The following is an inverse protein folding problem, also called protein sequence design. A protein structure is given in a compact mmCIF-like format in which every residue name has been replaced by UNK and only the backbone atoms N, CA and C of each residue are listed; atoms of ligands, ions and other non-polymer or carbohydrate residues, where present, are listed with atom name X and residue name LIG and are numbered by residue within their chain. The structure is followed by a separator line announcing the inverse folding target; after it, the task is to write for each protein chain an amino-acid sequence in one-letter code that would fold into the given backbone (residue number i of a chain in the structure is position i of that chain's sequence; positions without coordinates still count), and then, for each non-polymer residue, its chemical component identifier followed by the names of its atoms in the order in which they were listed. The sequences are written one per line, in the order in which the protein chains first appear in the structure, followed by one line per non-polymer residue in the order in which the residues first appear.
data_IF_356504920876
#
_entry.id   IF_356504920876
#
_cell.length_a   1.000
_cell.length_b   1.000
_cell.length_c   1.000
_cell.angle_alpha   90.00
_cell.angle_beta   90.00
_cell.angle_gamma   90.00
#
_symmetry.space_group_name_H-M   'P 1'
#
loop_
_entity.id
_entity.type
_entity.pdbx_description
1 polymer ?
#
# COMPACT_ATOMS: atom_id res chain seq x y z
N UNK A 1 24.59 -12.52 5.08
CA UNK A 1 23.09 -11.99 4.66
C UNK A 1 22.36 -11.69 5.01
N UNK A 2 21.52 -10.58 4.73
CA UNK A 2 20.03 -10.66 5.62
C UNK A 2 19.07 -11.30 5.42
N UNK A 3 18.32 -12.03 6.23
CA UNK A 3 16.98 -12.71 5.88
C UNK A 3 15.60 -11.85 5.21
N UNK A 4 15.40 -12.64 4.64
CA UNK A 4 14.09 -12.19 3.47
C UNK A 4 13.38 -11.42 4.64
N UNK A 5 12.59 -11.85 5.51
CA UNK A 5 11.79 -10.71 6.81
C UNK A 5 12.48 -9.20 6.91
N UNK A 6 14.07 -9.62 7.02
CA UNK A 6 14.53 -8.07 7.63
C UNK A 6 14.57 -7.59 6.30
N UNK A 7 14.99 -7.99 4.96
CA UNK A 7 14.57 -6.96 4.12
C UNK A 7 13.85 -6.57 3.88
N UNK A 8 12.47 -7.24 4.20
CA UNK A 8 11.25 -6.70 3.49
C UNK A 8 10.90 -5.65 4.67
N UNK A 9 11.08 -6.07 5.45
CA UNK A 9 10.95 -4.88 6.91
C UNK A 9 11.27 -3.57 6.86
N UNK A 10 12.76 -4.11 6.46
CA UNK A 10 13.36 -2.84 6.03
C UNK A 10 12.77 -2.03 4.70
N UNK A 11 12.18 -2.39 3.96
CA UNK A 11 12.09 -1.65 2.72
C UNK A 11 10.61 -0.92 3.14
N UNK A 12 9.68 -1.73 3.30
CA UNK A 12 8.54 -1.09 3.83
C UNK A 12 8.72 0.23 5.11
N UNK A 13 9.53 -0.02 5.84
CA UNK A 13 9.97 1.35 6.73
C UNK A 13 10.67 1.78 5.75
N UNK A 14 11.26 1.89 5.04
CA UNK A 14 12.02 2.90 4.26
C UNK A 14 11.00 3.59 3.39
N UNK A 15 9.88 2.69 2.87
CA UNK A 15 9.20 3.40 1.81
C UNK A 15 7.75 4.47 2.59
N UNK A 16 7.74 3.74 3.86
CA UNK A 16 7.00 5.28 5.16
C UNK A 16 7.23 6.02 5.27
N UNK A 17 8.71 6.00 5.57
CA UNK A 17 9.48 7.17 6.15
C UNK A 17 9.85 8.18 5.09
N UNK A 18 9.97 7.76 4.17
CA UNK A 18 10.69 8.73 3.19
C UNK A 18 9.28 9.29 2.44
N UNK A 19 7.85 8.49 2.34
CA UNK A 19 6.62 8.94 1.96
C UNK A 19 6.26 10.23 3.01
N UNK A 20 6.26 9.96 4.55
CA UNK A 20 5.92 10.90 5.30
C UNK A 20 7.50 12.20 5.41
N UNK A 21 8.44 12.21 4.50
CA UNK A 21 9.32 13.03 4.85
C UNK A 21 9.36 13.85 3.64
N UNK A 22 8.78 12.94 2.16
CA UNK A 22 8.50 14.08 1.22
C UNK A 22 7.01 15.02 1.36
N UNK A 23 6.21 14.18 2.16
CA UNK A 23 4.85 14.94 2.41
C UNK A 23 5.46 16.15 3.74
N UNK A 24 5.97 16.33 4.37
CA UNK A 24 6.94 16.84 5.36
C UNK A 24 7.55 18.18 4.53
N UNK A 25 8.35 17.84 3.34
CA UNK A 25 9.43 19.16 2.81
C UNK A 25 7.75 19.66 1.45
N UNK A 26 6.80 18.96 1.53
CA UNK A 26 6.11 20.29 0.93
C UNK A 26 5.26 20.49 1.63
N UNK A 27 5.12 20.83 2.89
CA UNK A 27 3.89 21.13 3.67
C UNK A 27 4.07 22.48 3.49
N UNK A 28 2.59 23.46 3.41
CA UNK A 28 1.03 22.44 3.25
C UNK A 28 0.89 22.26 2.02
N UNK A 29 0.27 20.97 1.73
CA UNK A 29 -0.23 20.45 0.66
C UNK A 29 -1.44 19.90 0.72
N UNK A 30 -2.77 19.71 -0.15
CA UNK A 30 -3.88 19.35 -0.59
C UNK A 30 -3.85 17.93 -0.46
N UNK A 31 -3.11 17.07 -1.40
CA UNK A 31 -2.81 15.64 -1.99
C UNK A 31 -1.44 15.59 -2.41
N UNK A 32 -0.75 14.24 -2.02
CA UNK A 32 0.59 13.98 -2.63
C UNK A 32 0.60 14.30 -3.94
N UNK A 33 -0.15 14.05 -4.77
CA UNK A 33 -0.21 14.49 -6.58
C UNK A 33 0.32 15.73 -6.70
N UNK A 34 -0.11 16.64 -5.69
CA UNK A 34 0.54 18.32 -6.09
C UNK A 34 1.91 18.41 -5.76
N UNK A 35 2.50 17.35 -5.56
CA UNK A 35 4.26 17.54 -5.55
C UNK A 35 4.56 17.43 -6.95
N UNK A 36 4.19 16.33 -7.97
CA UNK A 36 4.44 16.71 -9.24
C UNK A 36 4.32 17.54 -10.18
N UNK A 37 3.12 18.25 -9.96
CA UNK A 37 3.09 19.91 -10.17
C UNK A 37 3.77 20.44 -10.39
N UNK A 38 4.72 20.44 -9.41
CA UNK A 38 5.54 21.64 -8.78
C UNK A 38 7.37 21.07 -9.19
N UNK A 39 7.38 20.40 -9.64
CA UNK A 39 8.41 20.29 -10.30
C UNK A 39 8.46 19.78 -11.63
N UNK A 40 9.38 20.29 -12.55
CA UNK A 40 9.19 20.87 -14.00
C UNK A 40 9.80 18.67 -14.04
N UNK A 41 9.24 18.19 -15.55
CA UNK A 41 9.57 17.08 -15.88
C UNK A 41 9.01 15.46 -14.89
N UNK A 42 8.76 15.98 -13.79
CA UNK A 42 7.60 15.27 -13.15
C UNK A 42 6.71 14.95 -13.01
N UNK A 43 6.43 13.99 -13.44
CA UNK A 43 4.48 13.14 -13.60
C UNK A 43 4.27 12.89 -12.92
N UNK A 44 5.05 12.12 -11.51
CA UNK A 44 4.28 11.53 -10.31
C UNK A 44 5.50 11.60 -9.53
N UNK A 45 4.84 12.24 -8.18
CA UNK A 45 5.34 12.27 -7.08
C UNK A 45 6.23 11.01 -6.42
N UNK A 46 5.99 9.73 -6.95
CA UNK A 46 6.51 8.47 -6.92
C UNK A 46 7.86 8.66 -7.30
N UNK A 47 7.97 9.33 -8.42
CA UNK A 47 9.28 9.45 -9.20
C UNK A 47 10.31 10.21 -9.35
N UNK A 48 10.36 10.96 -8.01
CA UNK A 48 11.05 11.78 -7.80
C UNK A 48 12.09 11.37 -6.86
N UNK A 49 13.04 11.60 -7.31
CA UNK A 49 14.66 11.09 -6.89
C UNK A 49 14.98 11.85 -6.06
N UNK A 50 14.42 12.00 -4.41
CA UNK A 50 14.77 12.73 -3.72
C UNK A 50 15.26 12.64 -2.46
N UNK A 51 15.73 10.85 -2.75
CA UNK A 51 16.56 10.53 -1.31
C UNK A 51 17.59 9.84 -1.53
N UNK A 52 18.67 9.38 -1.21
CA UNK A 52 19.47 8.43 -1.26
C UNK A 52 19.86 6.99 -0.03
N UNK A 53 20.29 6.05 -0.74
CA UNK A 53 20.41 4.96 0.42
C UNK A 53 21.77 3.95 -0.26
N UNK A 54 22.81 4.45 0.50
CA UNK A 54 23.69 3.53 0.22
C UNK A 54 24.79 4.78 -1.29
N UNK A 55 24.52 5.84 -1.03
CA UNK A 55 25.12 6.59 -1.93
C UNK A 55 24.64 6.28 -3.86
N UNK A 56 23.04 5.70 -3.54
CA UNK A 56 22.76 5.86 -4.95
C UNK A 56 21.18 6.15 -4.83
N UNK A 57 20.54 7.41 -5.64
CA UNK A 57 19.46 7.43 -5.80
C UNK A 57 18.61 6.98 -5.87
N UNK A 58 17.50 7.13 -5.02
CA UNK A 58 15.94 6.52 -4.85
C UNK A 58 14.91 7.01 -4.66
N UNK A 59 13.84 6.75 -5.46
CA UNK A 59 12.54 7.15 -5.55
C UNK A 59 11.41 5.89 -5.11
N UNK A 60 10.20 6.33 -4.66
CA UNK A 60 9.27 5.82 -3.54
C UNK A 60 8.55 4.75 -4.56
N UNK A 61 9.04 4.79 -6.14
CA UNK A 61 8.40 3.56 -7.23
C UNK A 61 9.48 2.89 -7.08
N UNK A 62 11.00 2.80 -7.18
CA UNK A 62 11.92 1.94 -7.05
C UNK A 62 11.82 1.26 -5.56
N UNK A 63 11.43 1.91 -4.53
CA UNK A 63 11.09 1.10 -3.23
C UNK A 63 9.87 -0.16 -3.50
N UNK A 64 8.71 0.55 -4.00
CA UNK A 64 7.30 -0.13 -4.13
C UNK A 64 7.63 -1.31 -5.29
N UNK A 65 7.97 -0.88 -6.63
CA UNK A 65 7.51 -1.93 -8.27
C UNK A 65 8.78 -2.87 -7.95
N UNK A 66 10.18 -2.07 -7.86
CA UNK A 66 11.45 -3.26 -8.18
C UNK A 66 11.91 -3.83 -7.17
N UNK A 67 11.91 -3.17 -5.76
CA UNK A 67 12.31 -4.45 -4.90
C UNK A 67 10.91 -5.06 -3.99
N UNK A 68 10.23 -4.12 -3.31
CA UNK A 68 8.64 -5.06 -2.60
C UNK A 68 8.38 -5.87 -3.73
N UNK A 69 7.56 -5.62 -4.79
CA UNK A 69 6.56 -6.19 -5.33
C UNK A 69 7.49 -7.42 -6.00
N UNK A 70 8.48 -6.48 -6.77
CA UNK A 70 9.26 -8.22 -7.55
C UNK A 70 9.65 -8.73 -6.37
N UNK A 71 10.85 -8.27 -5.93
CA UNK A 71 11.39 -9.54 -4.67
C UNK A 71 11.05 -10.22 -3.60
N UNK A 72 9.82 -10.15 -3.12
CA UNK A 72 8.84 -10.28 -1.85
C UNK A 72 7.68 -10.90 -2.63
N UNK A 73 7.03 -10.57 -3.85
CA UNK A 73 6.01 -11.18 -4.16
C UNK A 73 4.76 -11.63 -2.73
N UNK A 74 4.73 -10.55 -2.28
CA UNK A 74 4.39 -10.68 -1.23
C UNK A 74 2.66 -9.62 -0.72
N UNK A 75 1.46 -9.68 -1.20
CA UNK A 75 0.31 -8.81 -1.62
C UNK A 75 -0.15 -7.79 -0.26
N UNK A 76 0.05 -8.53 0.72
CA UNK A 76 0.06 -7.47 2.02
C UNK A 76 0.84 -6.31 2.04
N UNK A 77 2.02 -6.31 1.24
CA UNK A 77 2.66 -4.62 1.37
C UNK A 77 1.62 -3.90 1.13
N UNK A 78 0.95 -3.86 0.03
CA UNK A 78 -0.11 -2.99 -0.46
C UNK A 78 -1.05 -2.33 0.40
N UNK A 79 -0.81 -3.04 1.84
CA UNK A 79 -1.39 -2.67 3.25
C UNK A 79 -0.87 -2.06 4.33
N UNK A 80 0.77 -2.44 4.25
CA UNK A 80 1.65 -2.00 5.07
C UNK A 80 2.16 -0.77 4.15
N UNK A 81 2.15 -0.22 2.78
CA UNK A 81 2.87 0.67 2.35
C UNK A 81 1.65 1.75 2.74
N UNK A 82 1.64 3.29 2.92
CA UNK A 82 1.02 4.27 3.01
C UNK A 82 1.53 5.29 1.86
N UNK A 83 0.78 5.75 1.21
CA UNK A 83 0.49 6.98 -0.02
C UNK A 83 0.45 8.12 0.83
N UNK A 84 -0.41 8.14 1.94
CA UNK A 84 -0.81 9.12 2.90
C UNK A 84 -2.17 10.14 2.17
N UNK A 85 -3.07 9.48 1.36
CA UNK A 85 -4.42 9.73 1.00
C UNK A 85 -5.14 9.13 1.88
N UNK A 86 -6.40 10.13 1.85
CA UNK A 86 -7.31 9.34 3.01
C UNK A 86 -7.71 8.27 2.37
N UNK A 87 -7.89 7.61 0.74
CA UNK A 87 -8.23 6.23 0.33
C UNK A 87 -6.96 5.29 0.99
N UNK A 88 -5.72 5.73 1.74
CA UNK A 88 -4.88 4.51 1.84
C UNK A 88 -4.76 3.63 2.97
N UNK A 89 -4.58 2.40 2.97
CA UNK A 89 -4.03 1.52 4.08
C UNK A 89 -4.11 2.86 5.56
N UNK A 90 -4.10 2.38 6.84
CA UNK A 90 -3.67 3.06 7.67
C UNK A 90 -2.46 2.77 8.00
N UNK A 91 -1.73 4.09 8.26
CA UNK A 91 -0.41 3.87 8.86
C UNK A 91 -0.09 3.53 10.10
N UNK A 92 0.64 2.22 9.98
CA UNK A 92 1.20 1.33 11.75
C UNK A 92 2.33 2.26 12.32
N UNK A 93 1.37 2.24 13.91
CA UNK A 93 1.93 3.28 14.71
C UNK A 93 3.38 2.90 15.10
N UNK A 94 3.97 1.64 14.68
CA UNK A 94 5.01 1.12 15.30
C UNK A 94 5.78 0.56 13.78
N UNK A 95 7.02 0.53 13.53
CA UNK A 95 7.91 0.16 12.65
C UNK A 95 7.72 -1.76 12.30
N UNK A 96 7.23 -1.89 11.05
CA UNK A 96 8.10 -3.38 10.78
C UNK A 96 8.77 -4.15 10.80
N UNK A 97 9.11 -5.55 12.38
CA UNK A 97 9.96 -5.77 12.80
C UNK A 97 10.20 -7.51 11.83
N UNK A 98 11.27 -7.56 11.46
CA UNK A 98 11.74 -8.77 10.80
C UNK A 98 11.27 -10.11 12.00
N UNK A 99 11.01 -10.13 13.20
CA UNK A 99 10.63 -11.26 14.28
C UNK A 99 8.86 -11.61 13.50
N UNK A 100 8.20 -9.86 13.73
CA UNK A 100 7.00 -9.85 13.50
C UNK A 100 6.02 -9.51 12.29
N UNK A 101 7.11 -9.40 11.34
CA UNK A 101 6.36 -8.82 10.33
C UNK A 101 5.15 -9.60 9.51
N UNK A 102 5.15 -10.77 9.67
CA UNK A 102 4.08 -11.83 9.65
C UNK A 102 2.53 -11.43 10.10
N UNK A 103 2.79 -11.21 11.19
CA UNK A 103 1.71 -11.25 12.01
C UNK A 103 0.98 -9.50 12.16
N UNK A 104 2.16 -8.67 11.51
CA UNK A 104 1.93 -7.04 11.46
C UNK A 104 1.44 -7.11 10.24
N UNK A 105 1.52 -7.77 9.23
CA UNK A 105 1.32 -7.67 7.51
C UNK A 105 -0.61 -8.25 7.45
N UNK A 106 -0.35 -9.33 8.68
CA UNK A 106 -1.68 -10.06 8.73
C UNK A 106 -3.01 -9.17 9.33
N UNK A 107 -2.47 -8.46 10.14
CA UNK A 107 -3.36 -7.64 11.07
C UNK A 107 -3.76 -6.25 10.33
N UNK A 108 -3.07 -5.82 9.54
CA UNK A 108 -3.00 -4.61 8.72
C UNK A 108 -3.76 -5.16 7.40
N UNK A 109 -3.90 -6.11 7.06
CA UNK A 109 -4.83 -6.67 5.51
C UNK A 109 -6.17 -6.86 6.52
N UNK A 110 -6.08 -7.67 7.52
CA UNK A 110 -7.53 -7.68 8.38
C UNK A 110 -8.20 -6.69 8.61
N UNK A 111 -7.54 -5.68 9.17
CA UNK A 111 -7.84 -4.18 9.38
C UNK A 111 -8.63 -3.89 8.15
N UNK A 112 -7.75 -3.49 7.05
CA UNK A 112 -8.12 -2.98 5.88
C UNK A 112 -9.11 -3.55 4.91
N UNK A 113 -9.16 -5.10 4.76
CA UNK A 113 -10.30 -5.71 3.91
C UNK A 113 -11.28 -5.12 4.71
N UNK A 114 -11.62 -5.44 6.28
CA UNK A 114 -13.23 -5.50 6.75
C UNK A 114 -13.42 -3.88 7.24
N UNK A 115 -12.59 -3.12 6.87
CA UNK A 115 -12.83 -1.24 6.60
C UNK A 115 -13.84 -0.66 6.26
N UNK A 116 -14.83 -0.37 6.84
CA UNK A 116 -16.31 0.26 6.62
C UNK A 116 -15.79 1.48 5.94
N UNK A 117 -16.25 1.89 4.88
CA UNK A 117 -15.68 3.14 3.90
C UNK A 117 -14.39 2.68 3.22
N UNK A 118 -13.83 2.01 3.09
CA UNK A 118 -12.83 1.30 2.36
C UNK A 118 -12.80 0.07 1.58
N UNK A 119 -13.88 -0.63 2.09
CA UNK A 119 -14.60 -1.78 1.58
C UNK A 119 -15.85 -2.17 2.15
N UNK A 120 -16.92 -2.48 1.37
CA UNK A 120 -18.24 -2.93 1.86
C UNK A 120 -18.63 -4.73 1.25
N UNK A 121 -18.65 -5.51 1.93
CA UNK A 121 -18.74 -6.59 1.59
C UNK A 121 -20.26 -7.21 2.32
N UNK A 122 -21.21 -7.64 0.96
CA UNK A 122 -21.89 -8.41 1.71
C UNK A 122 -22.32 -9.74 1.02
N UNK A 123 -21.44 -10.56 1.01
CA UNK A 123 -21.27 -11.72 0.55
C UNK A 123 -21.64 -11.79 -1.38
N UNK A 124 -22.51 -11.44 -1.74
CA UNK A 124 -23.17 -11.47 -3.15
C UNK A 124 -22.96 -10.10 -3.61
N UNK A 125 -22.21 -8.95 -3.46
CA UNK A 125 -21.83 -8.00 -3.65
C UNK A 125 -20.93 -7.51 -2.87
N UNK A 126 -19.58 -7.04 -3.47
CA UNK A 126 -18.60 -6.66 -2.75
C UNK A 126 -17.48 -4.62 -3.72
N UNK A 127 -17.73 -4.29 -2.66
CA UNK A 127 -17.51 -2.82 -3.26
C UNK A 127 -15.91 -2.35 -3.11
N UNK A 128 -15.25 -2.41 -3.65
CA UNK A 128 -13.88 -2.67 -2.96
C UNK A 128 -12.38 -1.36 -3.25
N UNK A 129 -11.80 -1.16 -2.20
CA UNK A 129 -10.95 0.13 -2.50
C UNK A 129 -10.28 -0.75 -4.59
N UNK A 130 -9.84 1.00 -4.89
CA UNK A 130 -8.68 0.79 -6.39
C UNK A 130 -7.75 -0.03 -5.79
N UNK A 131 -7.05 -0.25 -4.54
CA UNK A 131 -6.07 -0.97 -4.45
C UNK A 131 -5.92 -2.23 -4.64
N UNK A 132 -7.06 -3.06 -4.85
CA UNK A 132 -7.21 -4.52 -5.53
C UNK A 132 -7.41 -4.63 -6.57
N UNK A 133 -7.67 -3.15 -8.00
CA UNK A 133 -7.56 -3.17 -9.28
C UNK A 133 -6.30 -2.83 -9.85
N UNK A 134 -5.64 -1.80 -9.19
CA UNK A 134 -4.24 -1.67 -9.50
C UNK A 134 -3.41 -2.33 -9.20
N UNK A 135 -3.56 -3.60 -8.51
CA UNK A 135 -2.67 -4.56 -7.93
C UNK A 135 -2.91 -5.97 -8.00
N UNK A 136 -4.09 -5.97 -8.50
CA UNK A 136 -4.72 -6.98 -8.93
C UNK A 136 -3.88 -8.06 -9.21
N UNK A 137 -2.84 -8.45 -10.33
CA UNK A 137 -2.09 -9.15 -10.28
C UNK A 137 -0.85 -9.48 -9.02
N UNK A 138 -0.85 -8.97 -7.95
CA UNK A 138 -0.11 -9.58 -7.17
C UNK A 138 -0.95 -9.69 -5.71
N UNK A 139 -2.31 -9.87 -5.64
CA UNK A 139 -3.16 -10.49 -5.01
C UNK A 139 -3.60 -11.78 -5.71
N UNK A 140 -3.71 -12.12 -7.51
CA UNK A 140 -4.39 -13.48 -7.86
C UNK A 140 -3.03 -14.29 -8.36
N UNK A 141 -2.11 -14.04 -7.70
CA UNK A 141 -0.93 -14.99 -8.12
C UNK A 141 -0.90 -16.49 -7.81
N UNK A 142 -1.79 -16.75 -6.73
CA UNK A 142 -2.28 -18.24 -6.28
C UNK A 142 -3.74 -18.61 -6.13
N UNK A 143 -4.64 -17.81 -7.10
CA UNK A 143 -6.08 -17.86 -7.00
C UNK A 143 -6.61 -16.27 -7.30
N UNK A 144 -7.81 -16.89 -7.40
CA UNK A 144 -8.65 -15.17 -7.54
C UNK A 144 -8.89 -14.29 -6.66
N UNK A 145 -9.38 -13.12 -6.72
CA UNK A 145 -9.29 -11.89 -5.93
C UNK A 145 -9.89 -12.26 -4.42
N UNK A 146 -11.29 -12.77 -4.90
CA UNK A 146 -12.41 -13.57 -3.80
C UNK A 146 -11.50 -14.67 -2.87
N UNK A 147 -10.58 -16.02 -3.10
CA UNK A 147 -9.94 -16.54 -2.69
C UNK A 147 -8.90 -15.95 -1.80
N UNK A 148 -8.28 -14.66 -1.86
CA UNK A 148 -7.12 -13.91 -1.64
C UNK A 148 -8.54 -12.88 -0.18
N UNK A 149 -9.21 -12.75 -0.70
CA UNK A 149 -10.14 -11.90 0.52
C UNK A 149 -10.94 -12.31 1.47
N UNK A 150 -11.58 -13.65 1.09
CA UNK A 150 -11.85 -14.58 1.83
C UNK A 150 -10.51 -15.30 3.33
N UNK A 151 -9.12 -15.14 3.36
CA UNK A 151 -8.54 -15.34 3.84
C UNK A 151 -8.95 -14.70 4.82
N UNK A 152 -9.40 -13.21 4.94
CA UNK A 152 -9.24 -12.06 5.60
C UNK A 152 -10.55 -11.57 5.77
N UNK A 153 -11.54 -11.21 5.25
CA UNK A 153 -12.93 -11.03 5.79
C UNK A 153 -13.65 -11.96 6.84
N UNK A 154 -14.37 -10.66 7.44
CA UNK A 154 -15.31 -11.65 8.50
C UNK A 154 -16.38 -11.79 8.13
N UNK A 155 -16.86 -11.66 6.47
CA UNK A 155 -18.20 -12.59 5.85
C UNK A 155 -17.35 -13.16 4.89
N UNK A 156 -18.17 -14.22 4.40
CA UNK A 156 -17.94 -14.94 3.11
C UNK A 156 -18.46 -14.60 2.42
N UNK A 157 -17.22 -14.48 1.24
CA UNK A 157 -17.80 -14.25 -0.15
C UNK A 157 -17.88 -14.88 -1.26
N UNK A 158 -19.12 -15.16 -1.71
CA UNK A 158 -19.48 -15.97 -3.19
C UNK A 158 -18.52 -15.66 -4.40
N UNK A 159 -18.09 -17.21 -4.23
CA UNK A 159 -16.96 -16.97 -5.28
C UNK A 159 -17.39 -16.27 -6.91
N UNK A 160 -19.06 -16.37 -6.67
CA UNK A 160 -19.57 -15.55 -7.88
C UNK A 160 -19.76 -14.11 -7.76
N UNK A 161 -19.14 -13.50 -6.59
CA UNK A 161 -19.53 -11.94 -5.82
C UNK A 161 -19.10 -11.11 -7.22
N UNK A 162 -19.79 -9.99 -7.54
CA UNK A 162 -20.22 -9.35 -7.85
C UNK A 162 -19.34 -7.95 -7.40
N UNK A 163 -18.12 -7.68 -8.40
CA UNK A 163 -17.05 -6.77 -7.88
C UNK A 163 -17.27 -5.75 -8.37
N UNK A 164 -17.40 -4.32 -7.68
CA UNK A 164 -17.29 -3.10 -8.02
C UNK A 164 -16.20 -2.41 -7.43
N UNK A 165 -16.13 -1.33 -8.07
CA UNK A 165 -14.59 -0.19 -7.23
C UNK A 165 -15.12 1.36 -6.67
N UNK A 166 -14.47 1.81 -5.15
CA UNK A 166 -15.06 2.50 -4.50
C UNK A 166 -14.11 3.83 -5.65
N UNK A 167 -14.87 5.06 -5.31
CA UNK A 167 -13.67 6.30 -5.32
C UNK A 167 -12.53 6.29 -4.94
N UNK A 168 -11.46 6.78 -5.42
CA UNK A 168 -10.15 6.89 -4.41
C UNK A 168 -10.16 8.45 -4.36
N UNK A 169 -10.08 9.14 -2.92
CA UNK A 169 -9.60 10.29 -2.42
C UNK A 169 -8.50 10.15 -2.25
N UNK A 170 -7.84 10.93 -3.04
CA UNK A 170 -6.27 11.39 -3.11
C UNK A 170 -5.77 12.83 -2.15
N UNK A 171 -6.76 13.04 -1.61
CA UNK A 171 -6.79 14.56 -0.12
C UNK A 171 -5.83 13.48 0.85
N UNK A 172 -4.89 14.76 1.14
CA UNK A 172 -4.17 14.18 2.19
C UNK A 172 -4.97 13.56 3.21
N UNK A 173 -4.23 12.88 4.09
CA UNK A 173 -4.93 12.30 5.07
C UNK A 173 -4.55 12.81 6.73
N UNK A 174 -4.99 13.73 7.15
CA UNK A 174 -3.88 14.76 8.19
C UNK A 174 -5.06 14.39 9.84
N UNK A 175 -5.52 13.28 9.49
CA UNK A 175 -5.99 12.98 10.78
C UNK A 175 -5.73 11.45 11.33
#
# INVERSE_FOLDING_TARGET
MWGRRSRSSLWINAYNVFTIELILQHYPLQSIKDIAGSVPMINSPWDLKFFSIGGLPFDLNTIEHEILRREFAEPRIHFAINCASRSCPKLRIEAYAAEHLKAQLEDQTRFFVNRSGKNQITGEKISLSPIFQWFQSDFTRNGSLIDFLNQYSEIAIDPDAKVEYLDYDWGLNER
#
